data_IF_286084083366
#
_entry.id   IF_286084083366
#
_cell.length_a   1.000
_cell.length_b   1.000
_cell.length_c   1.000
_cell.angle_alpha   90.00
_cell.angle_beta   90.00
_cell.angle_gamma   90.00
#
_symmetry.space_group_name_H-M   'P 1'
#
loop_
_entity.id
_entity.type
_entity.pdbx_description
1 polymer ?
#
# COMPACT_ATOMS: atom_id res chain seq x y z
N UNK A 1 10.04 -18.21 -5.79
CA UNK A 1 10.10 -16.93 -5.43
C UNK A 1 8.98 -15.76 -6.16
N UNK A 2 10.04 -16.08 -7.22
CA UNK A 2 9.23 -15.43 -7.94
C UNK A 2 7.81 -15.69 -8.39
N UNK A 3 7.34 -16.85 -8.62
CA UNK A 3 5.97 -17.10 -8.90
C UNK A 3 5.09 -17.27 -8.01
N UNK A 4 5.55 -17.40 -6.51
CA UNK A 4 4.65 -17.56 -5.10
C UNK A 4 4.61 -15.58 -5.66
N UNK A 5 4.91 -14.85 -5.38
CA UNK A 5 4.72 -13.03 -5.79
C UNK A 5 3.79 -12.93 -6.60
N UNK A 6 4.16 -13.83 -8.21
CA UNK A 6 2.59 -13.26 -9.13
C UNK A 6 1.61 -13.87 -8.61
N UNK A 7 1.42 -15.09 -8.17
CA UNK A 7 0.06 -15.84 -7.81
C UNK A 7 -0.50 -14.59 -6.73
N UNK A 8 0.00 -14.70 -5.28
CA UNK A 8 -0.22 -13.62 -4.89
C UNK A 8 -0.75 -12.14 -5.30
N UNK A 9 0.08 -11.64 -6.44
CA UNK A 9 -0.48 -10.43 -7.05
C UNK A 9 -2.02 -10.76 -7.76
N UNK A 10 -2.12 -12.06 -8.26
CA UNK A 10 -3.03 -12.10 -9.25
C UNK A 10 -4.75 -12.39 -7.94
N UNK A 11 -4.60 -13.05 -6.90
CA UNK A 11 -5.37 -13.30 -5.64
C UNK A 11 -6.34 -11.36 -5.52
N UNK A 12 -5.86 -11.05 -6.11
CA UNK A 12 -6.25 -9.58 -5.58
C UNK A 12 -7.05 -9.01 -6.96
N UNK A 13 -7.35 -9.97 -7.74
CA UNK A 13 -8.56 -9.67 -8.87
C UNK A 13 -9.79 -9.55 -8.32
N UNK A 14 -10.11 -10.88 -7.68
CA UNK A 14 -11.09 -11.44 -7.46
C UNK A 14 -12.06 -9.95 -6.24
N UNK A 15 -11.00 -9.98 -5.67
CA UNK A 15 -11.78 -8.70 -4.53
C UNK A 15 -11.62 -7.45 -4.16
N UNK A 16 -12.05 -6.69 -6.24
CA UNK A 16 -11.79 -5.15 -5.93
C UNK A 16 -13.27 -4.51 -5.50
N UNK A 17 -14.22 -4.92 -5.85
CA UNK A 17 -15.29 -4.24 -4.34
C UNK A 17 -15.39 -4.90 -3.19
N UNK A 18 -14.75 -5.66 -2.77
CA UNK A 18 -14.63 -5.99 -1.08
C UNK A 18 -13.53 -4.99 -1.07
N UNK A 19 -12.79 -4.66 -1.39
CA UNK A 19 -11.22 -4.40 -1.17
C UNK A 19 -11.34 -2.65 -1.03
N UNK A 20 -12.17 -2.04 -2.17
CA UNK A 20 -12.85 -0.96 -2.37
C UNK A 20 -13.71 -0.72 -0.42
N UNK A 21 -14.35 -1.38 -0.37
CA UNK A 21 -15.43 -1.41 0.75
C UNK A 21 -14.61 -1.80 1.96
N UNK A 22 -13.61 -2.51 2.66
CA UNK A 22 -13.18 -3.27 3.61
C UNK A 22 -12.14 -2.30 4.04
N UNK A 23 -11.08 -2.31 3.10
CA UNK A 23 -9.97 -1.22 3.61
C UNK A 23 -10.21 -0.15 3.61
N UNK A 24 -9.48 0.38 4.89
CA UNK A 24 -9.77 1.57 5.72
C UNK A 24 -8.95 2.63 4.94
N UNK A 25 -9.43 4.02 4.96
CA UNK A 25 -9.08 4.80 3.88
C UNK A 25 -7.61 5.28 5.01
N UNK A 26 -6.82 6.25 4.67
CA UNK A 26 -5.50 6.88 4.95
C UNK A 26 -5.80 8.15 5.75
N UNK A 27 -5.14 8.49 6.40
CA UNK A 27 -5.64 9.65 7.32
C UNK A 27 -4.88 11.12 6.31
N UNK A 28 -6.15 12.08 6.36
CA UNK A 28 -5.93 13.03 5.52
C UNK A 28 -4.12 14.09 5.71
N UNK A 29 -3.69 13.74 6.87
CA UNK A 29 -2.83 14.62 7.36
C UNK A 29 -1.53 13.59 6.69
N UNK A 30 -1.46 12.43 5.96
CA UNK A 30 -0.88 11.57 5.38
C UNK A 30 -0.36 12.42 4.10
N UNK A 31 -1.52 12.23 3.37
CA UNK A 31 -1.31 13.37 2.29
C UNK A 31 -1.01 14.81 1.85
N UNK A 32 -1.62 15.34 2.88
CA UNK A 32 -0.63 16.75 3.02
C UNK A 32 0.22 16.97 3.05
N UNK A 33 1.21 15.97 4.28
CA UNK A 33 2.70 16.07 4.17
C UNK A 33 3.33 15.56 3.38
N UNK A 34 3.00 14.40 2.21
CA UNK A 34 3.26 14.35 1.24
C UNK A 34 3.11 15.04 0.40
N UNK A 35 2.06 15.77 0.05
CA UNK A 35 2.14 17.61 -1.05
C UNK A 35 3.60 18.38 -0.48
N UNK A 36 3.58 18.63 0.54
CA UNK A 36 4.57 19.43 1.00
C UNK A 36 5.58 18.99 1.90
N UNK A 37 6.36 17.70 1.48
CA UNK A 37 7.33 16.66 1.82
C UNK A 37 8.38 16.75 -0.20
N UNK A 38 7.03 17.22 -0.77
CA UNK A 38 7.26 16.29 -2.05
C UNK A 38 7.20 17.90 -3.13
N UNK A 39 7.02 18.91 -2.41
CA UNK A 39 6.99 20.51 -2.99
C UNK A 39 5.78 20.23 -3.78
N UNK A 40 4.70 19.55 -3.91
CA UNK A 40 3.62 19.69 -5.16
C UNK A 40 2.87 20.89 -5.59
N UNK A 41 2.57 21.22 -6.84
CA UNK A 41 1.46 21.88 -7.23
C UNK A 41 0.70 21.59 -7.98
N UNK A 42 -0.33 21.92 -7.67
CA UNK A 42 -2.01 21.67 -8.90
C UNK A 42 -1.32 21.61 -10.00
N UNK A 43 -1.99 20.41 -10.61
CA UNK A 43 -1.08 20.58 -12.07
C UNK A 43 0.05 19.24 -12.29
N UNK A 44 0.84 19.29 -11.36
CA UNK A 44 2.16 18.16 -11.40
C UNK A 44 1.73 17.14 -11.83
N UNK A 45 2.53 16.17 -12.30
CA UNK A 45 2.42 14.92 -12.90
C UNK A 45 3.07 13.88 -11.80
N UNK A 46 1.87 12.88 -11.37
CA UNK A 46 1.98 11.93 -10.76
C UNK A 46 1.89 10.52 -11.30
N UNK A 47 2.91 9.56 -10.68
CA UNK A 47 2.86 8.00 -11.13
C UNK A 47 2.70 7.55 -9.81
N UNK A 48 1.36 6.67 -9.90
CA UNK A 48 1.10 5.64 -8.71
C UNK A 48 1.26 4.14 -9.22
N UNK A 49 2.03 3.86 -8.69
CA UNK A 49 2.29 2.25 -8.71
C UNK A 49 1.29 0.96 -7.62
N UNK A 50 0.35 0.43 -8.40
CA UNK A 50 -0.14 -0.19 -8.16
C UNK A 50 -1.59 0.41 -7.18
N UNK A 51 -2.37 1.04 -7.44
CA UNK A 51 -3.49 1.86 -7.38
C UNK A 51 -4.45 1.05 -6.89
N UNK A 52 -4.59 -0.27 -7.21
CA UNK A 52 -5.85 -0.63 -6.75
C UNK A 52 -7.16 -0.80 -7.27
N UNK A 53 -8.17 -0.07 -6.27
CA UNK A 53 -8.99 0.59 -6.63
C UNK A 53 -9.12 2.31 -6.42
N UNK A 54 -8.10 2.53 -6.44
CA UNK A 54 -8.18 4.07 -6.44
C UNK A 54 -8.05 4.88 -4.98
N UNK A 55 -7.90 4.02 -4.08
CA UNK A 55 -8.23 4.57 -2.44
C UNK A 55 -7.20 5.97 -2.08
N UNK A 56 -5.90 5.47 -2.73
CA UNK A 56 -4.78 6.78 -2.37
C UNK A 56 -4.96 8.05 -3.92
N UNK A 57 -5.16 7.51 -4.38
CA UNK A 57 -5.38 8.13 -5.85
C UNK A 57 -6.34 9.33 -5.74
N UNK A 58 -7.69 9.07 -4.89
CA UNK A 58 -8.73 10.11 -5.00
C UNK A 58 -8.53 11.23 -4.49
N UNK A 59 -8.04 10.94 -3.42
CA UNK A 59 -7.60 12.66 -2.19
C UNK A 59 -6.63 13.03 -3.55
N UNK A 60 -5.63 12.65 -4.15
CA UNK A 60 -4.61 13.12 -4.89
C UNK A 60 -5.35 13.88 -6.20
N UNK A 61 -6.14 12.83 -6.67
CA UNK A 61 -6.96 13.73 -7.99
C UNK A 61 -7.77 14.93 -7.36
N UNK A 62 -8.17 15.04 -6.34
CA UNK A 62 -8.73 15.97 -5.59
C UNK A 62 -8.25 17.43 -5.48
N UNK A 63 -7.04 17.31 -5.18
CA UNK A 63 -6.07 18.82 -4.94
C UNK A 63 -5.68 18.95 -6.66
N UNK A 64 -5.96 18.09 -7.61
CA UNK A 64 -6.08 18.67 -9.11
C UNK A 64 -4.52 18.08 -9.68
N UNK A 65 -3.86 16.86 -9.17
CA UNK A 65 -2.76 16.47 -10.19
C UNK A 65 -2.91 16.06 -11.06
N UNK A 66 -2.06 15.34 -11.72
CA UNK A 66 -2.47 14.91 -13.44
C UNK A 66 -1.78 13.49 -12.84
N UNK A 67 -2.64 12.37 -12.86
CA UNK A 67 -2.08 10.98 -12.26
C UNK A 67 -2.26 10.28 -13.49
N UNK A 68 -1.32 9.11 -13.70
CA UNK A 68 -1.13 8.24 -14.28
C UNK A 68 -1.01 6.79 -13.12
N UNK A 69 -1.71 6.41 -13.37
CA UNK A 69 -2.27 4.98 -12.39
C UNK A 69 -1.48 3.65 -13.16
N UNK A 70 -0.55 2.68 -12.62
CA UNK A 70 -0.15 1.69 -12.86
C UNK A 70 -0.97 0.43 -12.52
N UNK A 71 -1.38 -0.16 -12.64
CA UNK A 71 -2.40 -1.38 -11.80
C UNK A 71 -2.01 -2.96 -12.66
N UNK A 72 -1.52 -3.44 -12.11
CA UNK A 72 -1.48 -5.47 -12.62
C UNK A 72 -2.65 -5.75 -12.92
N UNK A 73 -3.72 -5.70 -11.66
CA UNK A 73 -4.61 -6.35 -11.80
C UNK A 73 -5.71 -6.17 -12.20
N UNK A 74 -6.13 -6.75 -13.32
CA UNK A 74 -7.36 -6.07 -14.25
C UNK A 74 -8.55 -5.64 -13.99
N UNK A 75 -9.36 -6.68 -12.55
CA UNK A 75 -10.52 -6.00 -12.23
C UNK A 75 -10.31 -4.82 -11.02
N UNK A 76 -9.08 -4.51 -10.15
CA UNK A 76 -8.63 -3.44 -9.83
C UNK A 76 -8.63 -2.13 -10.58
N UNK A 77 -8.02 -2.18 -11.95
CA UNK A 77 -7.95 -1.44 -12.55
C UNK A 77 -9.39 -0.59 -13.51
N UNK A 78 -10.01 -1.54 -13.60
CA UNK A 78 -11.41 -1.76 -14.34
C UNK A 78 -12.36 -0.61 -12.83
N UNK A 79 -12.15 -1.55 -11.76
CA UNK A 79 -12.99 -0.63 -10.26
C UNK A 79 -12.13 0.61 -10.28
N UNK A 80 -10.84 1.04 -10.17
CA UNK A 80 -10.42 2.21 -9.91
C UNK A 80 -10.93 3.05 -11.31
N UNK A 81 -10.86 2.87 -13.02
CA UNK A 81 -11.47 3.84 -13.65
C UNK A 81 -13.16 4.08 -13.80
N UNK A 82 -13.31 3.54 -13.12
CA UNK A 82 -15.28 3.43 -12.35
C UNK A 82 -14.66 4.34 -11.08
N UNK A 83 -14.40 4.39 -10.34
CA UNK A 83 -14.34 5.18 -8.89
C UNK A 83 -14.13 6.71 -9.24
N UNK A 84 -12.53 6.95 -10.14
CA UNK A 84 -11.84 7.93 -10.48
C UNK A 84 -12.05 8.49 -12.05
N UNK A 85 -13.62 7.78 -12.11
CA UNK A 85 -14.17 8.72 -13.65
C UNK A 85 -14.98 10.06 -13.40
N UNK A 86 -14.92 10.54 -12.33
CA UNK A 86 -15.26 12.16 -12.02
C UNK A 86 -13.74 12.86 -12.24
N UNK A 87 -12.54 12.59 -12.44
CA UNK A 87 -11.20 13.08 -12.49
C UNK A 87 -11.26 12.70 -13.45
N UNK A 88 -11.04 13.89 -15.24
CA UNK A 88 -10.55 13.76 -15.90
C UNK A 88 -8.77 13.35 -16.51
N UNK A 89 -8.68 14.21 -15.34
CA UNK A 89 -6.52 14.37 -15.27
C UNK A 89 -5.87 12.95 -15.03
N UNK A 90 -6.91 12.20 -14.45
CA UNK A 90 -6.38 10.03 -13.84
C UNK A 90 -6.69 9.55 -14.97
N UNK A 91 -5.66 9.20 -15.35
CA UNK A 91 -5.51 7.93 -16.42
C UNK A 91 -5.17 6.48 -15.87
N UNK A 92 -5.63 5.45 -15.80
CA UNK A 92 -5.48 3.87 -15.42
C UNK A 92 -5.02 2.61 -16.42
N UNK A 93 -3.85 2.73 -16.06
CA UNK A 93 -3.25 1.67 -16.75
C UNK A 93 -2.74 0.05 -16.28
N UNK A 94 -3.69 -0.73 -17.16
CA UNK A 94 -3.48 -1.91 -16.72
C UNK A 94 -2.42 -2.60 -17.19
N UNK A 95 -1.05 -2.87 -16.48
CA UNK A 95 0.01 -3.26 -16.38
C UNK A 95 0.75 -3.55 -15.74
N UNK A 96 2.05 -4.00 -15.56
CA UNK A 96 2.68 -4.41 -14.36
C UNK A 96 3.97 -2.89 -14.40
N UNK A 97 4.42 -3.13 -13.73
CA UNK A 97 5.19 -1.28 -13.50
C UNK A 97 6.42 -1.59 -13.75
N UNK A 98 6.88 -3.24 -13.69
CA UNK A 98 8.56 -3.59 -14.21
C UNK A 98 8.06 -3.84 -15.85
N UNK A 99 7.01 -3.90 -16.55
CA UNK A 99 7.73 -3.87 -17.69
C UNK A 99 6.79 -3.13 -18.64
N UNK A 100 6.17 -2.37 -18.00
CA UNK A 100 5.58 -0.78 -18.52
C UNK A 100 6.61 0.19 -18.81
N UNK A 101 6.48 0.77 -20.00
CA UNK A 101 7.52 1.51 -20.06
C UNK A 101 7.11 3.22 -20.25
N UNK A 102 7.54 3.29 -18.96
CA UNK A 102 7.92 4.61 -18.62
C UNK A 102 8.44 5.77 -19.33
N UNK A 103 9.57 5.29 -19.79
CA UNK A 103 10.31 6.52 -21.07
C UNK A 103 9.22 6.84 -21.96
N UNK A 104 8.25 6.29 -22.50
CA UNK A 104 7.56 6.80 -23.95
C UNK A 104 6.54 7.78 -22.92
N UNK A 105 6.39 8.50 -21.77
CA UNK A 105 5.85 9.52 -21.24
C UNK A 105 6.55 10.51 -20.56
N UNK A 106 5.82 11.62 -20.60
CA UNK A 106 6.81 12.57 -19.53
C UNK A 106 7.22 12.52 -18.20
N UNK A 107 8.44 13.32 -17.71
CA UNK A 107 8.76 12.47 -16.96
C UNK A 107 8.10 13.30 -15.52
N UNK A 108 7.58 12.46 -14.29
CA UNK A 108 7.10 12.53 -12.97
C UNK A 108 7.63 13.53 -12.02
N UNK A 109 7.03 14.27 -11.29
CA UNK A 109 6.91 14.77 -10.66
C UNK A 109 7.31 14.41 -8.93
N UNK A 110 6.19 13.29 -9.20
CA UNK A 110 6.26 12.54 -7.95
C UNK A 110 5.79 10.96 -8.43
N UNK A 111 6.44 9.79 -7.88
CA UNK A 111 5.96 8.51 -8.45
C UNK A 111 5.80 7.75 -6.81
N UNK A 112 4.56 7.49 -6.69
CA UNK A 112 4.71 6.98 -5.32
C UNK A 112 3.63 5.32 -5.17
N UNK A 113 3.61 4.93 -4.82
CA UNK A 113 3.49 3.57 -4.25
C UNK A 113 2.06 3.22 -2.32
N UNK A 114 1.07 3.11 -2.56
CA UNK A 114 0.07 3.40 -1.39
C UNK A 114 0.56 1.60 -1.05
N UNK A 115 1.09 1.16 -0.08
CA UNK A 115 0.58 -0.18 0.04
C UNK A 115 0.40 -1.16 -1.14
N UNK A 116 1.98 -0.90 -2.03
CA UNK A 116 2.28 -1.76 -3.39
C UNK A 116 3.66 -1.87 -3.69
N UNK A 117 4.26 -1.08 -2.71
CA UNK A 117 5.95 -1.14 -2.91
C UNK A 117 6.16 -2.81 -2.98
N UNK A 118 5.90 -3.07 -1.93
CA UNK A 118 6.81 -4.19 -1.35
C UNK A 118 6.71 -5.30 -2.31
N UNK A 119 5.92 -5.28 -3.39
CA UNK A 119 5.13 -6.24 -4.41
C UNK A 119 6.05 -6.31 -5.72
N UNK A 120 6.55 -4.46 -6.04
CA UNK A 120 7.54 -4.27 -6.97
C UNK A 120 9.12 -5.47 -6.80
N UNK A 121 9.52 -5.70 -7.99
CA UNK A 121 10.78 -6.21 -8.08
C UNK A 121 11.86 -5.48 -7.14
N UNK A 122 12.35 -6.27 -5.93
CA UNK A 122 13.25 -5.22 -5.56
C UNK A 122 14.36 -4.96 -6.23
N UNK A 123 14.91 -5.30 -7.31
CA UNK A 123 16.11 -5.31 -7.79
C UNK A 123 15.93 -4.18 -8.63
N UNK A 124 14.69 -3.80 -9.50
CA UNK A 124 14.55 -2.60 -10.19
C UNK A 124 13.64 -2.07 -9.73
N UNK A 125 12.83 -1.80 -8.63
CA UNK A 125 12.01 -0.61 -8.33
C UNK A 125 12.33 0.85 -7.81
N UNK A 126 13.60 0.98 -7.57
CA UNK A 126 14.11 1.86 -7.30
C UNK A 126 14.58 2.93 -8.68
N UNK A 127 15.38 1.81 -9.38
CA UNK A 127 15.82 2.58 -10.66
C UNK A 127 15.14 2.73 -11.60
N UNK A 128 14.07 1.88 -11.31
CA UNK A 128 12.38 2.17 -12.11
C UNK A 128 11.90 3.64 -12.21
N UNK A 129 11.49 3.83 -10.83
CA UNK A 129 10.70 4.68 -10.44
C UNK A 129 11.54 6.37 -10.77
N UNK A 130 13.08 5.97 -10.76
CA UNK A 130 14.25 7.11 -10.56
C UNK A 130 14.21 7.82 -12.14
N UNK A 131 14.19 6.57 -12.70
CA UNK A 131 14.10 6.80 -14.40
C UNK A 131 12.84 7.36 -15.19
N UNK A 132 11.54 7.18 -13.84
CA UNK A 132 10.34 7.76 -14.83
C UNK A 132 10.58 9.28 -13.76
N UNK A 133 10.85 9.86 -12.78
CA UNK A 133 11.23 10.99 -12.35
C UNK A 133 12.07 12.21 -13.61
N UNK A 134 11.31 13.90 -13.24
CA UNK A 134 11.96 14.78 -13.76
C UNK A 134 13.03 14.88 -12.72
N UNK A 135 14.05 15.81 -13.36
CA UNK A 135 14.89 16.00 -12.26
C UNK A 135 14.49 17.13 -10.90
N UNK A 136 14.92 16.75 -9.64
CA UNK A 136 14.12 17.23 -8.64
C UNK A 136 12.76 16.52 -8.63
N UNK A 137 12.77 15.54 -9.16
CA UNK A 137 11.54 14.91 -8.72
C UNK A 137 11.68 13.61 -7.60
N UNK A 138 10.63 13.20 -6.54
CA UNK A 138 10.45 12.61 -5.41
C UNK A 138 9.96 11.43 -5.81
N UNK A 139 10.47 10.58 -5.17
CA UNK A 139 9.77 9.30 -4.45
C UNK A 139 9.02 8.98 -3.85
N UNK A 140 7.83 8.75 -3.54
CA UNK A 140 6.87 8.20 -2.31
C UNK A 140 6.57 6.91 -2.10
N UNK A 141 6.85 6.60 -1.12
CA UNK A 141 5.90 5.12 -0.46
C UNK A 141 5.21 4.89 0.79
N UNK A 142 4.53 4.01 1.06
CA UNK A 142 3.98 3.84 2.32
C UNK A 142 2.78 2.34 2.08
N UNK A 143 2.68 2.13 3.48
CA UNK A 143 2.78 0.84 3.88
C UNK A 143 1.24 0.99 4.95
N UNK A 144 0.47 0.55 5.28
CA UNK A 144 -0.39 0.05 6.25
C UNK A 144 -0.21 -0.90 6.84
N UNK A 145 0.03 -0.77 8.29
CA UNK A 145 -0.12 -2.40 9.03
C UNK A 145 -1.09 -2.27 10.00
N UNK A 146 -1.67 -3.69 10.84
CA UNK A 146 -1.87 -3.72 12.41
C UNK A 146 -0.68 -3.02 13.25
N UNK A 147 -1.01 -2.41 14.03
CA UNK A 147 -0.52 -2.08 15.05
C UNK A 147 -1.05 -1.91 16.58
N UNK A 148 -0.75 -2.31 17.47
CA UNK A 148 -1.52 -2.84 19.04
C UNK A 148 -0.71 -1.96 19.74
N UNK A 149 -1.42 -0.80 20.23
CA UNK A 149 -1.15 -0.01 21.65
C UNK A 149 -0.98 -0.75 22.71
N UNK A 150 -0.67 -0.35 23.69
CA UNK A 150 -0.35 -0.97 24.85
C UNK A 150 -2.08 -1.59 25.82
N UNK A 151 -2.95 -0.03 25.68
CA UNK A 151 -4.30 -0.60 26.25
C UNK A 151 -5.30 -1.11 24.87
N UNK A 152 -4.61 -2.16 23.60
CA UNK A 152 -5.87 -2.69 22.97
C UNK A 152 -6.53 -3.51 23.18
N UNK A 153 -7.87 -3.84 22.50
CA UNK A 153 -8.66 -4.79 22.57
C UNK A 153 -7.71 -5.82 22.70
N UNK A 154 -8.06 -7.17 23.84
CA UNK A 154 -7.46 -8.29 23.93
C UNK A 154 -8.03 -9.61 23.11
N UNK A 155 -9.12 -9.10 21.93
CA UNK A 155 -9.73 -9.55 20.96
C UNK A 155 -8.47 -10.56 19.97
N UNK A 156 -7.69 -9.72 19.61
CA UNK A 156 -6.87 -9.98 18.50
C UNK A 156 -5.33 -10.46 19.34
N UNK A 157 -5.19 -10.82 20.46
CA UNK A 157 -4.43 -11.64 21.25
C UNK A 157 -5.44 -12.86 21.71
N UNK A 158 -6.50 -12.99 22.34
CA UNK A 158 -7.56 -13.99 22.48
C UNK A 158 -7.67 -14.65 20.91
N UNK A 159 -7.52 -14.25 19.92
CA UNK A 159 -7.87 -14.68 18.84
C UNK A 159 -6.43 -15.55 17.93
N UNK A 160 -5.50 -15.50 18.76
CA UNK A 160 -4.27 -16.08 18.54
C UNK A 160 -4.48 -17.95 18.56
N UNK A 161 -5.59 -18.23 19.27
CA UNK A 161 -5.77 -19.73 19.69
C UNK A 161 -6.13 -20.42 18.84
N UNK A 162 -7.23 -19.64 18.10
CA UNK A 162 -7.62 -20.25 16.38
C UNK A 162 -6.47 -20.28 15.66
N UNK A 163 -6.07 -19.17 15.54
CA UNK A 163 -4.84 -19.08 14.27
C UNK A 163 -3.85 -20.49 14.72
N UNK A 164 -3.55 -20.49 15.77
CA UNK A 164 -2.45 -21.60 16.31
C UNK A 164 -3.24 -22.88 15.88
N UNK A 165 -4.61 -22.99 16.08
CA UNK A 165 -5.01 -24.56 15.66
C UNK A 165 -5.26 -24.66 14.70
N UNK A 166 -5.52 -23.90 13.34
CA UNK A 166 -5.77 -24.14 12.29
C UNK A 166 -4.46 -23.86 11.46
N UNK A 167 -3.30 -23.71 12.24
CA UNK A 167 -1.90 -23.81 11.50
C UNK A 167 -1.33 -22.48 11.20
N UNK A 168 -2.11 -21.52 11.43
CA UNK A 168 -1.64 -20.04 10.89
C UNK A 168 -1.18 -18.45 11.67
N UNK A 169 -1.00 -19.60 13.14
CA UNK A 169 -0.66 -19.01 14.09
C UNK A 169 0.78 -17.84 14.05
N UNK A 170 0.99 -17.07 14.48
CA UNK A 170 2.31 -16.15 15.01
C UNK A 170 3.84 -16.79 15.49
N UNK A 171 4.70 -16.90 15.68
CA UNK A 171 5.85 -17.46 15.66
C UNK A 171 5.74 -16.95 16.99
N UNK A 172 6.63 -17.51 17.83
CA UNK A 172 6.47 -17.89 19.36
C UNK A 172 6.78 -16.41 19.98
N UNK A 173 7.68 -15.76 19.71
CA UNK A 173 8.64 -14.33 19.31
C UNK A 173 8.13 -13.27 18.56
N UNK A 174 6.69 -13.86 17.76
CA UNK A 174 5.99 -12.19 17.23
C UNK A 174 6.41 -11.19 18.44
N UNK A 175 6.81 -10.34 17.62
CA UNK A 175 6.30 -8.67 18.51
C UNK A 175 5.34 -8.06 17.72
N UNK A 176 4.37 -7.87 18.14
CA UNK A 176 3.14 -6.71 17.56
C UNK A 176 3.75 -5.70 17.69
N UNK A 177 3.75 -5.23 16.92
CA UNK A 177 4.02 -3.97 16.50
C UNK A 177 3.38 -2.30 17.34
N UNK A 178 3.88 -1.29 17.58
CA UNK A 178 3.51 -0.46 18.44
C UNK A 178 2.73 0.91 17.86
N UNK A 179 1.93 1.65 17.88
CA UNK A 179 1.75 2.96 17.44
C UNK A 179 3.12 3.65 17.29
N UNK A 180 3.91 4.36 16.36
CA UNK A 180 4.79 5.23 16.14
C UNK A 180 6.19 4.63 16.21
N UNK A 181 6.21 2.80 16.47
CA UNK A 181 7.14 2.39 16.67
C UNK A 181 7.89 1.25 14.68
N UNK A 182 6.65 1.59 13.72
CA UNK A 182 6.82 0.89 12.65
C UNK A 182 8.73 1.25 12.09
N UNK A 183 9.11 -0.11 11.91
CA UNK A 183 10.50 0.31 11.41
C UNK A 183 10.35 1.06 9.98
N UNK A 184 11.45 1.77 9.37
CA UNK A 184 11.25 2.67 8.40
C UNK A 184 12.56 1.88 7.13
N UNK A 185 11.96 2.33 5.82
CA UNK A 185 12.97 1.49 4.80
C UNK A 185 14.05 3.02 4.54
N UNK A 186 14.38 3.68 5.52
CA UNK A 186 15.32 5.16 5.05
C UNK A 186 16.70 4.28 4.51
N UNK A 187 17.35 3.27 5.20
CA UNK A 187 18.71 2.90 5.03
C UNK A 187 18.72 2.40 3.39
N UNK A 188 17.46 1.16 3.45
CA UNK A 188 17.62 0.73 1.81
C UNK A 188 17.26 1.74 0.56
N UNK A 189 16.59 2.78 0.66
CA UNK A 189 16.32 3.85 0.04
C UNK A 189 17.68 4.49 -0.46
N UNK A 190 18.84 4.86 0.62
CA UNK A 190 19.94 5.55 0.72
C UNK A 190 20.81 4.40 0.44
N UNK A 191 20.78 3.14 0.34
CA UNK A 191 21.53 2.50 -0.21
C UNK A 191 21.41 2.11 -1.71
N UNK A 192 20.25 2.22 -2.31
CA UNK A 192 19.91 2.83 -3.30
C UNK A 192 20.91 3.71 -4.56
N UNK A 193 21.46 4.71 -3.90
CA UNK A 193 21.93 5.69 -4.35
C UNK A 193 21.21 6.66 -5.41
N UNK A 194 20.27 6.39 -5.54
CA UNK A 194 19.32 7.10 -6.64
C UNK A 194 18.72 8.08 -5.97
N UNK A 195 18.64 8.40 -4.71
CA UNK A 195 17.73 9.08 -3.87
C UNK A 195 18.33 9.68 -2.35
N UNK A 196 17.97 10.74 -2.23
CA UNK A 196 18.78 11.39 -1.01
C UNK A 196 17.11 12.54 0.28
N UNK A 197 17.52 13.43 0.70
CA UNK A 197 17.18 13.66 1.37
C UNK A 197 15.45 12.82 2.10
N UNK A 198 15.84 11.76 2.54
CA UNK A 198 14.82 11.11 3.01
C UNK A 198 14.03 11.48 4.32
N UNK A 199 12.83 11.89 4.34
CA UNK A 199 12.00 12.42 4.99
C UNK A 199 11.44 11.43 5.54
N UNK A 200 10.68 10.87 7.03
CA UNK A 200 10.50 9.78 7.77
C UNK A 200 8.59 10.51 8.40
N UNK A 201 7.65 9.72 8.28
CA UNK A 201 6.72 10.47 9.07
C UNK A 201 5.48 9.09 9.30
N UNK A 202 5.12 8.84 10.68
CA UNK A 202 4.71 8.03 10.93
C UNK A 202 2.95 8.52 11.59
N UNK A 203 1.87 7.78 11.29
CA UNK A 203 0.55 7.97 11.41
C UNK A 203 0.02 6.84 11.81
N UNK A 204 -1.05 7.01 12.74
CA UNK A 204 -1.67 6.01 13.68
C UNK A 204 -2.96 6.42 13.81
N UNK A 205 -4.22 5.39 13.47
CA UNK A 205 -5.70 5.65 13.43
C UNK A 205 -6.13 4.50 14.10
N UNK A 206 -7.64 4.07 14.36
CA UNK A 206 -8.19 3.28 14.35
C UNK A 206 -9.77 3.22 13.69
N UNK A 207 -9.91 1.89 13.40
CA UNK A 207 -11.21 1.73 12.76
C UNK A 207 -11.91 0.94 13.62
N UNK A 208 -13.61 1.15 14.04
CA UNK A 208 -14.09 0.01 14.26
C UNK A 208 -15.09 -1.15 13.65
N UNK A 209 -14.91 -2.12 13.84
CA UNK A 209 -15.33 -2.86 12.82
C UNK A 209 -16.82 -3.72 13.84
N UNK A 210 -17.55 -4.39 12.74
CA UNK A 210 -18.20 -5.19 13.24
C UNK A 210 -17.93 -6.78 12.92
N UNK A 211 -18.77 -7.60 12.85
CA UNK A 211 -18.40 -9.24 12.47
C UNK A 211 -17.70 -9.41 11.44
N UNK A 212 -19.12 -8.79 10.58
CA UNK A 212 -18.75 -8.76 8.78
C UNK A 212 -17.74 -8.18 8.11
N UNK A 213 -17.69 -6.78 8.73
CA UNK A 213 -16.55 -6.11 8.36
C UNK A 213 -15.36 -6.54 8.75
N UNK A 214 -14.95 -6.98 9.89
CA UNK A 214 -13.87 -7.75 10.24
C UNK A 214 -13.67 -8.75 9.18
N UNK A 215 -14.25 -9.55 9.25
CA UNK A 215 -14.12 -10.66 8.20
C UNK A 215 -13.97 -10.38 6.47
N UNK A 216 -14.74 -9.01 6.27
CA UNK A 216 -14.83 -8.77 5.06
C UNK A 216 -12.97 -8.12 4.86
N UNK A 217 -12.73 -7.46 6.07
CA UNK A 217 -11.20 -6.95 5.63
C UNK A 217 -10.55 -7.80 5.63
N UNK A 218 -10.42 -8.86 6.76
CA UNK A 218 -9.48 -10.22 6.34
C UNK A 218 -9.17 -11.09 4.91
N UNK A 219 -10.67 -11.25 4.29
CA UNK A 219 -10.75 -11.29 2.87
C UNK A 219 -9.84 -10.52 1.80
N UNK A 220 -9.45 -9.31 1.97
CA UNK A 220 -8.71 -8.46 1.54
C UNK A 220 -6.56 -8.81 1.30
N UNK A 221 -6.65 -9.20 2.94
CA UNK A 221 -5.32 -9.81 2.65
C UNK A 221 -4.81 -11.02 2.01
N UNK A 222 -3.56 -10.99 1.19
CA UNK A 222 -3.06 -12.36 0.97
C UNK A 222 -2.86 -13.64 1.44
N UNK A 223 -2.61 -13.49 2.56
CA UNK A 223 -2.33 -14.48 3.62
C UNK A 223 -3.95 -15.50 4.30
N UNK A 224 -4.59 -14.36 4.25
CA UNK A 224 -6.16 -14.74 4.49
C UNK A 224 -6.89 -15.84 3.03
N UNK A 225 -6.49 -14.85 1.68
CA UNK A 225 -7.03 -15.60 0.55
C UNK A 225 -6.43 -16.93 0.21
N UNK A 226 -5.25 -16.84 0.75
CA UNK A 226 -4.48 -17.96 0.82
C UNK A 226 -4.81 -19.00 1.52
N UNK A 227 -5.37 -19.13 2.51
CA UNK A 227 -5.79 -20.43 3.26
C UNK A 227 -6.60 -21.14 2.88
N UNK A 228 -6.70 -22.42 3.28
CA UNK A 228 -7.43 -23.65 2.82
C UNK A 228 -9.51 -23.26 3.30
N UNK A 229 -10.04 -23.84 2.69
CA UNK A 229 -11.48 -22.71 2.77
C UNK A 229 -12.03 -23.30 4.25
N UNK A 230 -11.63 -24.76 5.01
CA UNK A 230 -12.12 -24.90 6.32
C UNK A 230 -11.16 -24.33 7.38
N UNK A 231 -9.97 -23.36 7.11
CA UNK A 231 -9.13 -22.32 7.86
C UNK A 231 -9.91 -21.26 7.83
N UNK A 232 -10.62 -21.03 6.90
CA UNK A 232 -11.14 -19.87 6.84
C UNK A 232 -12.71 -19.74 7.71
N UNK A 233 -13.45 -21.02 7.38
CA UNK A 233 -14.59 -20.84 8.15
C UNK A 233 -14.49 -21.34 9.17
N UNK A 234 -13.17 -21.56 10.01
CA UNK A 234 -13.32 -22.16 11.32
C UNK A 234 -13.13 -20.79 11.83
N UNK A 235 -11.81 -19.84 11.55
CA UNK A 235 -11.37 -18.45 11.91
C UNK A 235 -12.57 -17.45 12.05
N UNK A 236 -13.71 -17.74 10.62
CA UNK A 236 -14.43 -16.37 10.66
C UNK A 236 -15.68 -16.80 11.47
N UNK A 237 -16.23 -18.03 11.88
CA UNK A 237 -16.86 -18.54 12.42
C UNK A 237 -16.90 -18.01 13.76
N UNK A 238 -15.60 -18.32 14.35
CA UNK A 238 -15.22 -18.09 16.03
C UNK A 238 -14.96 -16.14 15.80
N UNK A 239 -14.59 -15.53 14.83
CA UNK A 239 -14.88 -14.04 15.04
C UNK A 239 -15.88 -13.75 15.13
N UNK A 240 -16.93 -14.41 14.02
CA UNK A 240 -18.22 -13.75 14.67
C UNK A 240 -19.14 -14.43 16.25
N UNK A 241 -18.76 -15.77 16.57
CA UNK A 241 -19.06 -15.85 17.76
C UNK A 241 -18.75 -14.85 18.82
N UNK A 242 -17.24 -14.62 18.77
CA UNK A 242 -16.41 -13.49 20.22
C UNK A 242 -17.18 -12.45 19.91
N UNK A 243 -17.70 -11.88 18.51
CA UNK A 243 -17.76 -10.35 18.70
C UNK A 243 -19.33 -10.37 18.76
N UNK A 244 -20.09 -11.31 18.52
CA UNK A 244 -21.41 -11.39 18.76
C UNK A 244 -22.06 -11.49 19.94
N UNK A 245 -20.86 -12.00 21.15
CA UNK A 245 -20.84 -12.35 22.63
C UNK A 245 -20.85 -10.98 23.36
N UNK A 246 -20.01 -9.30 22.80
CA UNK A 246 -19.79 -8.25 23.22
C UNK A 246 -21.00 -7.30 23.34
N UNK A 247 -20.89 -6.69 24.18
CA UNK A 247 -22.00 -5.68 24.13
C UNK A 247 -22.32 -4.71 22.83
N UNK A 248 -21.13 -4.40 22.23
CA UNK A 248 -21.17 -3.48 20.97
C UNK A 248 -20.93 -3.94 19.87
N UNK A 249 -20.65 -5.27 20.13
CA UNK A 249 -20.69 -6.73 18.77
C UNK A 249 -19.17 -5.81 17.94
N UNK A 250 -18.45 -5.00 18.01
CA UNK A 250 -17.30 -4.47 17.35
C UNK A 250 -16.06 -4.76 18.39
N UNK A 251 -14.82 -4.48 17.22
CA UNK A 251 -13.72 -4.88 17.52
C UNK A 251 -13.01 -3.66 17.28
N UNK A 252 -11.96 -2.78 17.69
CA UNK A 252 -11.06 -1.41 17.49
C UNK A 252 -10.24 -2.30 17.06
N UNK A 253 -9.60 -1.80 15.52
CA UNK A 253 -8.65 -2.16 14.75
C UNK A 253 -7.89 -1.03 15.04
N UNK A 254 -6.66 -0.97 15.18
CA UNK A 254 -5.25 0.23 15.07
C UNK A 254 -4.70 0.26 13.83
N UNK A 255 -4.35 0.83 12.82
CA UNK A 255 -3.58 1.15 12.26
C UNK A 255 -2.41 1.95 12.07
N UNK A 256 -1.18 1.64 11.65
CA UNK A 256 -0.08 2.28 11.61
C UNK A 256 0.34 2.45 10.13
N UNK A 257 1.14 3.67 9.77
CA UNK A 257 1.76 3.98 8.41
C UNK A 257 3.02 4.72 8.59
N UNK A 258 4.08 4.11 7.67
CA UNK A 258 5.41 4.96 7.51
C UNK A 258 4.97 5.52 6.10
N UNK A 259 4.87 6.81 6.06
CA UNK A 259 5.40 7.76 4.98
C UNK A 259 6.86 7.87 4.74
N UNK A 260 7.15 7.72 3.70
CA UNK A 260 8.86 7.94 3.29
C UNK A 260 8.37 8.59 1.82
N UNK A 261 9.46 9.88 1.57
CA UNK A 261 9.45 10.72 0.43
C UNK A 261 11.17 10.96 0.41
N UNK A 262 11.29 10.48 -0.72
CA UNK A 262 12.78 11.12 -0.95
C UNK A 262 13.18 11.56 -2.19
N UNK A 263 14.11 12.92 -2.29
CA UNK A 263 14.45 13.30 -3.62
C UNK A 263 15.50 12.53 -4.65
N UNK A 264 14.83 13.15 -5.80
CA UNK A 264 15.70 12.36 -6.84
C UNK A 264 17.50 12.89 -6.57
N UNK A 265 18.10 11.83 -6.75
CA UNK A 265 19.42 13.05 -7.37
C UNK A 265 19.53 12.93 -8.86
N UNK A 266 20.31 14.18 -9.06
CA UNK A 266 20.59 14.69 -10.13
C UNK A 266 21.71 14.64 -11.37
N UNK A 267 22.73 13.94 -10.32
CA UNK A 267 23.96 13.82 -10.95
C UNK A 267 23.84 12.35 -12.02
N UNK A 268 24.16 12.11 -12.81
CA UNK A 268 24.88 11.27 -13.62
C UNK A 268 25.84 10.48 -13.51
N UNK A 269 26.55 10.60 -12.65
CA UNK A 269 27.47 9.66 -11.84
C UNK A 269 26.90 8.60 -10.92
N UNK A 270 25.78 8.97 -9.82
CA UNK A 270 25.28 7.86 -9.15
C UNK A 270 24.34 7.19 -9.91
N UNK A 271 23.98 6.78 -11.33
CA UNK A 271 23.42 6.08 -11.92
C UNK A 271 24.52 5.31 -13.01
N UNK A 272 25.47 4.02 -12.51
CA UNK A 272 26.57 3.62 -13.35
C UNK A 272 25.88 3.58 -14.88
N UNK A 273 25.84 4.33 -15.89
CA UNK A 273 25.52 4.11 -17.11
C UNK A 273 23.86 4.68 -17.93
N UNK A 274 24.03 5.66 -18.29
CA UNK A 274 22.44 6.00 -19.13
C UNK A 274 23.16 5.73 -20.37
N UNK A 275 22.86 4.62 -20.68
CA UNK A 275 23.55 4.55 -22.70
C UNK A 275 22.81 5.84 -23.24
N UNK A 276 24.32 6.13 -23.80
CA UNK A 276 24.13 7.99 -24.59
C UNK A 276 23.26 6.87 -25.62
N UNK A 277 21.88 7.13 -25.99
CA UNK A 277 21.82 7.00 -27.79
C UNK A 277 22.26 7.88 -28.23
N UNK A 278 22.64 6.98 -29.57
CA UNK A 278 23.30 8.02 -30.61
C UNK A 278 22.35 7.94 -31.75
#
# INVERSE_FOLDING_TARGET
>A
MADDREELRQTFETAAALYQRARPDYPPALFDDLIELASLRRGDRLLEIGCATGKATLPLAAHGFRITCVELGRELADAARGNLAAFPDVTVVHAAFESWDAAAMEPFDLVFAATAWHWVDPEIRYRKAWEALQPDGHLAFWGATHVIPAEADPFFQELQDVYDEIGEGLPADAVWPRPGELPDDRDEIEAAGLFEKVEVRHYDWAVDYDADGYVDLLNTFSGHIAMQPWQRDRLYSEIRRRLGERPEQRVRRHWGAVLHVAKAVTDANAAGGRPSGG
#
